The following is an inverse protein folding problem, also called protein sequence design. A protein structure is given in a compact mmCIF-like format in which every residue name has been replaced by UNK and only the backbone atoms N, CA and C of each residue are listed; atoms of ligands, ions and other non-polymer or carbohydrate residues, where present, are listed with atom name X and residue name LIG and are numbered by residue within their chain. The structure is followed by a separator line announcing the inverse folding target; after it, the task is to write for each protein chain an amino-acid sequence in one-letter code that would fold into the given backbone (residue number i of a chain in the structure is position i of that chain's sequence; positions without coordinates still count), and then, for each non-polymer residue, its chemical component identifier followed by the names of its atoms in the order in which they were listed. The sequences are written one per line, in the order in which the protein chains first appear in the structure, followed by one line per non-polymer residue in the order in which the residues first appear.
data_IF_112642099735
#
_entry.id   IF_112642099735
#
_cell.length_a   1.000
_cell.length_b   1.000
_cell.length_c   1.000
_cell.angle_alpha   90.00
_cell.angle_beta   90.00
_cell.angle_gamma   90.00
#
_symmetry.space_group_name_H-M   'P 1'
#
loop_
_entity.id
_entity.type
_entity.pdbx_description
1 polymer ?
#
# COMPACT_ATOMS: atom_id res chain seq x y z
N UNK A 1 20.32 -15.55 1.28
CA UNK A 1 18.63 -14.59 1.11
C UNK A 1 17.70 -15.65 -0.08
N UNK A 2 16.54 -15.96 1.19
CA UNK A 2 15.54 -16.43 0.27
C UNK A 2 14.08 -15.81 0.52
N UNK A 3 13.33 -16.41 -0.91
CA UNK A 3 12.04 -15.55 -0.99
C UNK A 3 10.85 -16.11 -0.16
N UNK A 4 10.22 -15.85 0.78
CA UNK A 4 9.48 -16.46 1.71
C UNK A 4 7.81 -16.00 1.51
N UNK A 5 7.87 -15.39 0.56
CA UNK A 5 6.92 -15.12 0.11
C UNK A 5 6.67 -13.95 -1.10
N UNK A 6 5.36 -14.21 -2.13
CA UNK A 6 5.67 -13.31 -3.79
C UNK A 6 4.36 -13.08 -4.03
N UNK A 7 3.87 -12.23 -4.25
CA UNK A 7 2.41 -11.91 -4.87
C UNK A 7 2.74 -11.03 -5.94
N UNK A 8 1.46 -11.35 -7.38
CA UNK A 8 2.25 -10.52 -8.27
C UNK A 8 0.33 -9.57 -8.36
N UNK A 9 0.52 -8.28 -8.60
CA UNK A 9 -0.36 -7.48 -8.58
C UNK A 9 -0.84 -7.11 -10.07
N UNK A 10 -2.11 -7.49 -10.55
CA UNK A 10 -2.65 -7.76 -11.56
C UNK A 10 -3.27 -6.43 -11.80
N UNK A 11 -2.64 -5.34 -12.89
CA UNK A 11 -3.49 -4.40 -13.16
C UNK A 11 -4.14 -4.62 -15.03
N UNK A 12 -4.82 -3.38 -15.30
CA UNK A 12 -5.70 -3.40 -16.63
C UNK A 12 -4.52 -2.72 -17.55
N UNK A 13 -3.36 -2.55 -17.26
CA UNK A 13 -2.47 -1.95 -18.04
C UNK A 13 -1.16 -2.69 -17.53
N UNK A 14 -0.90 -3.63 -18.64
CA UNK A 14 0.29 -4.70 -18.08
C UNK A 14 1.63 -4.44 -17.56
N UNK A 15 2.01 -3.14 -18.12
CA UNK A 15 3.10 -2.54 -17.79
C UNK A 15 3.56 -1.53 -16.87
N UNK A 16 1.99 -1.78 -15.82
CA UNK A 16 1.77 -1.49 -14.23
C UNK A 16 2.19 -2.52 -12.87
N UNK A 17 2.00 -3.76 -13.96
CA UNK A 17 1.98 -5.28 -13.13
C UNK A 17 3.35 -5.11 -12.73
N UNK A 18 3.45 -5.40 -10.73
CA UNK A 18 4.40 -5.43 -9.98
C UNK A 18 4.36 -7.02 -8.95
N UNK A 19 5.49 -7.14 -8.88
CA UNK A 19 6.17 -8.22 -7.98
C UNK A 19 6.36 -7.98 -7.33
N UNK A 20 5.54 -7.78 -5.71
CA UNK A 20 6.20 -7.94 -4.26
C UNK A 20 6.64 -9.37 -3.62
N UNK A 21 7.81 -9.05 -3.32
CA UNK A 21 8.50 -10.31 -2.57
C UNK A 21 8.84 -10.15 -1.29
N UNK A 22 8.32 -10.95 -0.15
CA UNK A 22 9.71 -10.60 1.39
C UNK A 22 10.71 -11.82 1.52
N UNK A 23 11.86 -11.12 1.58
CA UNK A 23 12.51 -11.70 1.93
C UNK A 23 13.54 -12.12 3.18
N UNK A 24 13.92 -12.90 3.52
CA UNK A 24 14.67 -13.62 5.03
C UNK A 24 16.23 -13.43 4.47
N UNK A 25 16.77 -12.71 4.87
CA UNK A 25 18.38 -12.70 4.46
C UNK A 25 19.01 -12.63 6.49
N UNK A 26 19.11 -13.82 6.88
CA UNK A 26 19.87 -14.14 8.14
C UNK A 26 18.61 -13.70 9.58
N UNK A 27 17.39 -14.05 9.40
CA UNK A 27 16.35 -13.50 10.35
C UNK A 27 16.02 -12.19 10.05
N UNK A 28 16.15 -11.02 9.32
CA UNK A 28 16.31 -9.32 8.70
C UNK A 28 14.94 -10.06 7.64
N UNK A 29 13.77 -9.39 7.70
CA UNK A 29 12.87 -9.52 6.31
C UNK A 29 12.80 -8.29 6.27
N UNK A 30 12.41 -8.26 4.30
CA UNK A 30 12.44 -7.31 3.74
C UNK A 30 11.45 -7.39 2.85
N UNK A 31 10.82 -6.54 2.04
CA UNK A 31 10.00 -6.34 1.03
C UNK A 31 10.70 -5.61 -0.31
N UNK A 32 10.97 -6.55 -1.42
CA UNK A 32 11.06 -5.69 -2.68
C UNK A 32 10.23 -5.94 -3.27
N UNK A 33 9.69 -4.89 -4.42
CA UNK A 33 9.36 -4.50 -5.09
C UNK A 33 9.53 -4.31 -7.09
N UNK A 34 9.32 -5.32 -7.39
CA UNK A 34 9.69 -4.68 -8.71
C UNK A 34 8.58 -5.07 -10.06
N UNK A 35 9.20 -4.42 -10.81
CA UNK A 35 8.29 -4.17 -11.88
C UNK A 35 8.18 -5.61 -12.94
N UNK A 36 7.32 -5.96 -13.61
CA UNK A 36 7.34 -7.15 -14.27
C UNK A 36 7.92 -7.01 -15.81
N UNK A 37 7.50 -5.62 -16.11
CA UNK A 37 7.39 -5.26 -17.47
C UNK A 37 8.07 -3.83 -18.30
N UNK A 38 7.71 -2.98 -16.90
CA UNK A 38 8.46 -1.41 -17.54
C UNK A 38 9.11 -0.61 -16.13
N UNK A 39 10.68 -0.92 -16.25
CA UNK A 39 11.02 0.06 -15.36
C UNK A 39 10.34 1.61 -14.65
N UNK A 40 10.13 2.75 -15.72
CA UNK A 40 9.06 3.70 -15.58
C UNK A 40 8.11 3.62 -14.85
N UNK A 41 7.37 2.61 -14.59
CA UNK A 41 6.37 2.57 -13.33
C UNK A 41 7.21 2.49 -12.01
N UNK A 42 8.21 1.67 -11.69
CA UNK A 42 8.72 1.87 -10.26
C UNK A 42 9.17 3.16 -10.45
N UNK A 43 9.96 3.89 -11.22
CA UNK A 43 10.77 5.55 -10.76
C UNK A 43 9.71 6.32 -10.22
N UNK A 44 8.12 6.45 -10.98
CA UNK A 44 6.92 6.73 -10.91
C UNK A 44 6.96 6.46 -9.69
N UNK A 45 6.77 5.67 -9.07
CA UNK A 45 6.36 5.25 -7.29
C UNK A 45 7.57 5.58 -6.90
N UNK A 46 8.58 5.47 -7.05
CA UNK A 46 9.66 6.11 -6.17
C UNK A 46 9.51 7.73 -6.15
N UNK A 47 9.57 8.22 -7.08
CA UNK A 47 9.27 9.51 -7.19
C UNK A 47 8.34 10.31 -6.56
N UNK A 48 6.90 9.54 -6.65
CA UNK A 48 5.85 9.90 -5.29
C UNK A 48 6.12 9.35 -4.43
N UNK A 49 6.64 8.77 -3.89
CA UNK A 49 6.93 8.29 -2.48
C UNK A 49 7.86 9.09 -1.83
N UNK A 50 8.86 9.94 -2.70
CA UNK A 50 9.81 10.85 -2.13
C UNK A 50 9.16 11.92 -1.37
N UNK A 51 7.93 12.81 -2.82
CA UNK A 51 6.92 13.82 -2.29
C UNK A 51 6.22 13.33 -1.28
N UNK A 52 5.67 12.01 -0.76
CA UNK A 52 4.84 11.68 0.30
C UNK A 52 5.80 11.77 1.57
N UNK A 53 6.60 11.49 1.55
CA UNK A 53 7.91 11.45 2.43
C UNK A 53 8.54 12.70 3.08
N UNK A 54 7.95 13.38 1.79
CA UNK A 54 8.52 15.05 2.27
C UNK A 54 6.97 15.69 3.57
N UNK A 55 6.19 15.52 3.37
CA UNK A 55 4.68 15.24 3.47
C UNK A 55 4.30 15.05 4.95
N UNK A 56 4.57 13.66 4.84
CA UNK A 56 3.78 12.80 6.22
C UNK A 56 5.23 12.27 7.00
N UNK A 57 6.52 12.23 6.88
CA UNK A 57 7.42 12.07 7.09
C UNK A 57 7.64 10.59 7.71
N UNK A 58 7.68 10.94 9.41
CA UNK A 58 8.01 9.22 9.96
C UNK A 58 6.85 8.27 10.29
N UNK A 59 5.73 8.83 9.29
CA UNK A 59 4.57 8.01 8.87
C UNK A 59 4.13 7.65 7.85
N UNK A 60 5.85 7.35 7.10
CA UNK A 60 5.83 6.99 5.76
C UNK A 60 7.11 5.74 6.09
N UNK A 61 6.36 4.53 5.70
CA UNK A 61 8.11 3.19 5.61
C UNK A 61 9.14 3.64 5.08
N UNK A 62 10.55 3.54 5.49
CA UNK A 62 11.59 3.65 4.46
C UNK A 62 11.85 3.22 3.11
N UNK A 63 12.06 3.70 1.95
CA UNK A 63 12.16 3.30 0.57
C UNK A 63 13.52 3.45 0.19
N UNK A 64 14.13 2.03 -0.03
CA UNK A 64 15.23 2.94 -1.42
C UNK A 64 14.98 2.14 -2.25
N UNK A 65 15.98 2.87 -3.28
CA UNK A 65 15.55 1.97 -4.97
C UNK A 65 17.27 1.79 -4.96
N UNK A 66 17.01 0.30 -5.61
CA UNK A 66 18.50 -0.21 -6.16
C UNK A 66 18.27 -0.93 -7.06
N UNK A 67 18.59 -0.01 -8.40
CA UNK A 67 18.46 -0.37 -9.61
C UNK A 67 16.83 -0.42 -10.47
N UNK A 68 16.34 -1.61 -10.07
CA UNK A 68 15.00 -1.98 -10.99
C UNK A 68 14.25 -2.68 -9.63
N UNK A 69 14.92 -1.72 -8.64
CA UNK A 69 13.81 -2.34 -7.49
C UNK A 69 13.52 -1.43 -6.16
N UNK A 70 12.38 -1.47 -5.85
CA UNK A 70 12.47 -0.32 -4.54
C UNK A 70 12.22 -1.77 -3.57
N UNK A 71 13.22 -1.10 -2.23
CA UNK A 71 13.34 -2.07 -0.80
C UNK A 71 12.53 -1.26 -0.09
N UNK A 72 11.86 -2.12 1.24
CA UNK A 72 11.25 -1.49 1.87
C UNK A 72 11.58 -2.46 3.53
N UNK A 73 11.54 -1.87 4.58
CA UNK A 73 11.89 -2.82 5.54
C UNK A 73 10.59 -3.78 5.47
N UNK A 74 10.42 -4.57 6.27
CA UNK A 74 9.18 -5.05 6.89
C UNK A 74 8.60 -4.85 7.77
N UNK A 75 7.37 -4.17 7.72
CA UNK A 75 6.56 -4.02 9.16
C UNK A 75 5.36 -5.42 9.44
N UNK A 76 5.62 -5.66 10.85
CA UNK A 76 4.79 -6.57 11.11
C UNK A 76 2.98 -6.07 11.39
N UNK A 77 2.14 -6.91 10.79
CA UNK A 77 1.28 -6.34 10.93
C UNK A 77 -0.25 -7.14 9.70
N UNK A 78 -0.86 -6.40 10.43
CA UNK A 78 -2.52 -6.79 9.26
C UNK A 78 -2.44 -5.77 8.42
N UNK A 79 -3.06 -5.98 7.18
CA UNK A 79 -3.26 -4.87 5.97
C UNK A 79 -4.70 -4.68 6.41
N UNK A 80 -5.64 -3.47 5.99
CA UNK A 80 -6.90 -3.81 5.99
C UNK A 80 -7.44 -4.55 5.61
N UNK A 81 -7.09 -4.97 4.12
CA UNK A 81 -8.06 -6.20 3.79
C UNK A 81 -7.70 -7.19 4.03
N UNK A 82 -6.52 -7.74 4.92
CA UNK A 82 -6.45 -8.89 5.76
C UNK A 82 -7.84 -8.83 7.18
N UNK A 83 -7.53 -7.41 7.64
CA UNK A 83 -8.69 -7.04 8.73
C UNK A 83 -9.98 -7.69 8.53
N UNK A 84 -10.45 -7.13 7.42
CA UNK A 84 -11.88 -7.11 6.74
C UNK A 84 -12.34 -8.46 6.32
N UNK A 85 -10.92 -9.41 5.44
CA UNK A 85 -11.30 -11.04 5.47
C UNK A 85 -11.18 -11.35 6.73
N UNK A 86 -10.42 -11.42 7.66
CA UNK A 86 -10.85 -11.70 9.15
C UNK A 86 -12.18 -11.16 9.92
N UNK A 87 -13.42 -10.62 9.58
CA UNK A 87 -13.82 -9.99 10.41
C UNK A 87 -13.67 -8.88 11.31
N UNK A 88 -12.72 -8.11 10.93
CA UNK A 88 -12.41 -7.23 11.67
C UNK A 88 -12.78 -6.25 11.53
N UNK A 89 -13.85 -5.67 11.02
CA UNK A 89 -14.50 -4.89 10.01
C UNK A 89 -14.23 -3.19 10.87
N UNK A 90 -14.88 -3.12 11.64
CA UNK A 90 -15.02 -2.07 12.96
C UNK A 90 -13.46 -1.30 13.12
N UNK A 91 -12.44 -2.32 13.59
CA UNK A 91 -11.29 -1.94 13.77
C UNK A 91 -10.50 -1.55 11.98
N UNK A 92 -10.98 -1.87 10.94
CA UNK A 92 -10.44 -1.34 9.58
C UNK A 92 -10.97 -0.19 9.31
N UNK A 93 -12.17 0.03 9.81
CA UNK A 93 -12.95 1.52 9.59
C UNK A 93 -12.10 2.64 10.45
N UNK A 94 -11.56 1.88 11.87
CA UNK A 94 -10.65 3.07 12.80
C UNK A 94 -9.82 3.28 12.22
N UNK A 95 -9.17 2.42 11.68
CA UNK A 95 -7.79 2.39 11.04
C UNK A 95 -7.83 3.41 9.77
N UNK A 96 -8.50 3.37 9.15
CA UNK A 96 -8.86 4.14 7.80
C UNK A 96 -9.57 5.76 8.39
N UNK A 97 -10.31 6.05 9.05
CA UNK A 97 -10.38 7.09 9.83
C UNK A 97 -9.19 8.02 10.40
N UNK A 98 -8.63 6.91 10.95
CA UNK A 98 -7.29 7.72 11.68
C UNK A 98 -6.35 8.22 10.30
N UNK A 99 -5.91 7.49 9.22
CA UNK A 99 -5.28 7.93 7.82
C UNK A 99 -5.90 9.24 7.50
N UNK A 100 -7.37 9.24 7.18
CA UNK A 100 -8.05 9.85 7.08
C UNK A 100 -7.40 11.61 7.50
N UNK A 101 -7.79 11.63 9.01
CA UNK A 101 -7.21 12.51 10.00
C UNK A 101 -6.14 12.96 9.79
N UNK A 102 -4.91 12.24 9.29
CA UNK A 102 -3.53 12.68 9.57
C UNK A 102 -3.36 13.77 7.83
N UNK A 103 -4.50 12.84 7.50
CA UNK A 103 -4.28 13.71 5.81
C UNK A 103 -5.17 14.95 5.64
N UNK A 104 -5.82 14.83 6.47
CA UNK A 104 -6.70 16.17 6.64
C UNK A 104 -6.21 17.71 7.86
N UNK A 105 -4.91 17.01 8.48
CA UNK A 105 -4.00 17.97 9.24
C UNK A 105 -3.06 18.77 8.42
N UNK A 106 -2.87 18.39 7.05
CA UNK A 106 -1.65 18.36 5.95
C UNK A 106 -2.73 19.47 5.22
N UNK A 107 -2.63 20.47 5.13
CA UNK A 107 -3.57 21.49 3.95
C UNK A 107 -3.03 20.35 2.69
N UNK A 108 -3.57 19.86 2.14
CA UNK A 108 -3.23 18.89 0.93
C UNK A 108 -4.31 19.38 0.03
N UNK A 109 -3.45 19.19 -1.55
CA UNK A 109 -3.92 20.05 -3.03
C UNK A 109 -4.82 19.60 -2.94
N UNK A 110 -6.17 20.15 -3.70
CA UNK A 110 -7.54 19.34 -3.91
C UNK A 110 -8.06 18.12 -4.62
N UNK A 111 -6.70 17.80 -5.41
CA UNK A 111 -6.80 16.27 -6.31
C UNK A 111 -6.39 14.95 -4.89
N UNK A 112 -5.77 15.47 -3.57
CA UNK A 112 -5.64 14.03 -3.22
C UNK A 112 -7.28 14.13 -2.19
N UNK A 113 -7.90 15.78 -2.10
CA UNK A 113 -8.95 15.14 -1.31
C UNK A 113 -9.72 14.53 -2.44
N UNK A 114 -9.83 13.92 -3.80
CA UNK A 114 -10.97 13.83 -4.72
C UNK A 114 -9.97 12.10 -4.39
N UNK A 115 -8.82 11.83 -4.48
CA UNK A 115 -8.13 10.33 -4.37
C UNK A 115 -8.56 9.97 -3.14
N UNK A 116 -8.82 11.12 -1.73
CA UNK A 116 -9.69 10.19 -0.85
C UNK A 116 -11.06 9.93 -0.77
N UNK A 117 -11.70 10.64 -1.39
CA UNK A 117 -13.20 10.14 -1.49
C UNK A 117 -13.25 9.24 -2.64
N UNK A 118 -12.68 8.74 -2.99
CA UNK A 118 -12.53 7.28 -4.48
C UNK A 118 -12.28 6.21 -3.66
N UNK A 119 -11.35 6.57 -2.70
CA UNK A 119 -10.97 5.61 -2.09
C UNK A 119 -12.15 5.07 -1.03
N UNK A 120 -12.48 6.09 -0.18
CA UNK A 120 -13.36 5.54 0.44
C UNK A 120 -14.70 5.23 -0.03
N UNK A 121 -15.12 5.67 -0.80
CA UNK A 121 -16.43 5.15 -2.15
C UNK A 121 -15.77 3.14 -2.74
N UNK A 122 -15.23 3.25 -2.85
CA UNK A 122 -14.44 1.83 -3.16
C UNK A 122 -14.23 1.02 -1.84
N UNK A 123 -14.20 1.25 -0.57
CA UNK A 123 -13.84 1.33 0.53
C UNK A 123 -15.42 0.30 1.19
N UNK A 124 -15.85 1.95 1.24
CA UNK A 124 -17.58 1.17 1.27
C UNK A 124 -18.39 0.39 0.41
N UNK A 125 -17.98 0.41 -1.02
CA UNK A 125 -18.63 -0.46 -1.42
C UNK A 125 -18.21 -2.30 -1.32
N UNK A 126 -16.84 -2.20 -0.62
CA UNK A 126 -16.11 -3.46 -0.21
C UNK A 126 -16.61 -3.46 0.81
N UNK A 127 -16.70 -3.26 2.36
CA UNK A 127 -17.67 -3.36 3.23
C UNK A 127 -18.96 -3.70 3.06
N UNK A 128 -19.93 -2.90 2.65
CA UNK A 128 -21.14 -3.39 2.06
C UNK A 128 -21.30 -4.56 1.48
N UNK A 129 -20.12 -5.11 0.67
CA UNK A 129 -20.20 -6.45 -0.11
C UNK A 129 -20.23 -7.88 1.08
N UNK A 130 -18.82 -7.31 1.73
CA UNK A 130 -18.44 -7.99 3.02
C UNK A 130 -19.79 -8.53 3.92
N UNK A 131 -20.53 -7.48 4.31
CA UNK A 131 -22.18 -6.99 4.62
C UNK A 131 -23.02 -7.93 5.18
N UNK A 132 -23.17 -7.67 3.33
CA UNK A 132 -24.60 -8.71 2.68
C UNK A 132 -24.02 -10.24 2.91
N UNK A 133 -22.79 -10.75 2.11
CA UNK A 133 -22.20 -11.83 2.42
C UNK A 133 -22.24 -12.46 3.62
N UNK A 134 -22.31 -11.87 4.51
CA UNK A 134 -22.12 -12.34 6.11
C UNK A 134 -23.76 -12.54 6.81
N UNK A 135 -24.20 -12.05 6.28
CA UNK A 135 -25.81 -12.74 6.59
C UNK A 135 -26.10 -13.98 5.28
#
# INVERSE_FOLDING_TARGET
MSTIYSKVTYTRKIEYQTETRIVDNNGIFSVIKSSLYSNNHLDNMYSNYLKLKEIYNDNIVSCTKDNNKLLFPFVQGNSLEDLINNGNIDLAINHYLSVGKLTDTIHVVHHMEVLEREVCKELTHRLIGYYKAAK
#
